data_IF_954204155252
#
_entry.id   IF_954204155252
#
_cell.length_a   1.000
_cell.length_b   1.000
_cell.length_c   1.000
_cell.angle_alpha   90.00
_cell.angle_beta   90.00
_cell.angle_gamma   90.00
#
_symmetry.space_group_name_H-M   'P 1'
#
loop_
_entity.id
_entity.type
_entity.pdbx_description
1 polymer ?
#
# COMPACT_ATOMS: atom_id res chain seq x y z
N UNK A 1 14.10 -3.76 -2.66
CA UNK A 1 12.77 -2.72 -3.03
C UNK A 1 12.13 -2.04 -1.64
N UNK A 2 12.30 -0.85 -1.19
CA UNK A 2 11.73 -0.20 -0.27
C UNK A 2 10.28 -0.29 -0.50
N UNK A 3 9.28 -0.64 0.60
CA UNK A 3 7.66 -0.32 0.33
C UNK A 3 7.49 0.57 1.49
N UNK A 4 6.83 1.97 0.52
CA UNK A 4 6.00 2.64 1.50
C UNK A 4 5.01 3.20 1.41
N UNK A 5 4.30 3.01 2.61
CA UNK A 5 2.80 3.36 2.61
C UNK A 5 2.88 4.83 2.80
N UNK A 6 2.00 5.82 2.01
CA UNK A 6 1.95 7.54 2.11
C UNK A 6 0.59 7.74 2.40
N UNK A 7 0.08 7.84 3.64
CA UNK A 7 -0.74 8.31 4.20
C UNK A 7 -1.72 9.55 4.46
N UNK A 8 -2.90 10.03 3.81
CA UNK A 8 -3.21 11.31 4.75
C UNK A 8 -3.71 10.88 5.89
N UNK A 9 -3.69 11.16 6.86
CA UNK A 9 -4.41 11.68 7.72
C UNK A 9 -3.55 10.90 9.07
N UNK A 10 -3.88 11.28 10.54
CA UNK A 10 -2.80 10.27 11.34
C UNK A 10 -4.09 9.28 11.81
N UNK A 11 -3.18 8.06 11.73
CA UNK A 11 -4.14 6.88 12.63
C UNK A 11 -3.77 6.71 14.39
N UNK A 12 -2.54 7.61 14.46
CA UNK A 12 -2.76 7.50 16.18
C UNK A 12 -2.61 6.37 16.63
N UNK A 13 -3.57 6.49 18.16
CA UNK A 13 -3.30 5.36 19.06
C UNK A 13 -4.56 4.65 19.05
N UNK A 14 -5.16 3.36 17.62
CA UNK A 14 -6.36 2.96 17.56
C UNK A 14 -6.12 1.51 16.97
N UNK A 15 -7.15 1.14 17.32
CA UNK A 15 -7.14 -0.79 17.11
C UNK A 15 -6.53 -0.93 15.55
N UNK A 16 -6.72 -0.05 14.49
CA UNK A 16 -6.04 0.17 13.05
C UNK A 16 -4.24 0.38 13.07
N UNK A 17 -4.48 1.36 13.86
CA UNK A 17 -3.11 1.76 14.27
C UNK A 17 -2.40 0.34 14.63
N UNK A 18 -2.90 -0.19 15.24
CA UNK A 18 -1.87 -1.66 16.93
C UNK A 18 -1.78 -2.80 15.36
N UNK A 19 -3.38 -2.57 14.62
CA UNK A 19 -3.15 -3.65 13.43
C UNK A 19 -1.64 -3.22 12.36
N UNK A 20 -2.04 -1.98 11.83
CA UNK A 20 -0.87 -1.67 10.95
C UNK A 20 0.79 -1.85 11.61
N UNK A 21 0.90 -1.72 12.90
CA UNK A 21 2.25 -1.77 13.32
C UNK A 21 2.50 -3.45 13.60
N UNK A 22 1.55 -4.25 13.94
CA UNK A 22 1.58 -5.04 13.59
C UNK A 22 2.41 -5.83 12.57
N UNK A 23 1.72 -5.70 10.84
CA UNK A 23 2.07 -6.40 10.04
C UNK A 23 3.52 -5.03 9.80
N UNK A 24 3.60 -3.84 9.69
CA UNK A 24 4.85 -3.99 9.33
C UNK A 24 5.54 -4.22 9.92
N UNK A 25 5.51 -5.01 11.12
CA UNK A 25 7.08 -5.27 12.39
C UNK A 25 7.01 -7.06 11.96
N UNK A 26 6.70 -7.86 10.60
CA UNK A 26 6.56 -8.53 10.28
C UNK A 26 6.89 -8.55 8.56
N UNK A 27 7.14 -7.66 7.95
CA UNK A 27 7.72 -7.34 7.21
C UNK A 27 9.12 -7.25 6.62
N UNK A 28 9.42 -7.85 6.12
CA UNK A 28 11.10 -8.23 6.38
C UNK A 28 11.83 -7.70 5.06
N UNK A 29 10.93 -6.68 4.22
CA UNK A 29 11.71 -6.02 3.19
C UNK A 29 11.97 -4.56 3.57
N UNK A 30 12.81 -3.66 3.21
CA UNK A 30 12.67 -2.32 3.88
C UNK A 30 11.37 -1.76 3.66
N UNK A 31 10.62 -1.40 4.79
CA UNK A 31 9.33 -0.44 4.50
C UNK A 31 9.17 0.53 5.61
N UNK A 32 8.58 1.65 5.24
CA UNK A 32 8.60 2.42 5.21
C UNK A 32 7.25 3.14 5.53
N UNK A 33 6.28 4.04 6.58
CA UNK A 33 5.36 4.75 7.15
C UNK A 33 5.53 5.99 7.22
N UNK A 34 4.87 7.09 6.01
CA UNK A 34 4.76 8.58 6.20
C UNK A 34 3.29 8.84 6.44
N UNK A 35 2.75 9.77 6.99
CA UNK A 35 1.65 10.88 7.21
C UNK A 35 1.94 11.91 6.99
N UNK A 36 0.53 12.33 6.11
CA UNK A 36 1.02 13.49 5.56
C UNK A 36 -0.92 14.19 6.22
N UNK A 37 -0.56 15.90 6.26
CA UNK A 37 -1.85 16.13 6.61
C UNK A 37 -3.12 15.71 5.99
N UNK A 38 -4.57 16.11 6.26
CA UNK A 38 -5.63 15.86 5.24
C UNK A 38 -5.55 16.54 4.10
N UNK A 39 -5.02 17.79 4.22
CA UNK A 39 -5.09 18.48 2.84
C UNK A 39 -3.42 19.12 3.12
N UNK A 40 -2.94 19.22 1.97
CA UNK A 40 -1.89 19.94 2.28
C UNK A 40 -0.70 19.32 2.53
N UNK A 41 0.12 19.95 2.76
CA UNK A 41 1.84 19.39 3.16
C UNK A 41 2.71 19.12 2.24
N UNK A 42 4.03 18.72 2.32
CA UNK A 42 5.31 18.22 1.55
C UNK A 42 5.08 16.68 1.35
N UNK A 43 4.90 16.80 -0.10
CA UNK A 43 4.62 15.36 -0.50
C UNK A 43 6.02 14.91 -0.67
N UNK A 44 6.39 13.77 -0.12
CA UNK A 44 7.88 13.13 -0.35
C UNK A 44 7.77 12.99 -2.00
N UNK A 45 9.59 13.48 -2.52
CA UNK A 45 9.75 13.37 -4.10
C UNK A 45 9.77 11.84 -4.47
N UNK A 46 9.39 11.79 -5.91
CA UNK A 46 9.55 10.46 -6.33
C UNK A 46 11.17 9.91 -6.58
N UNK A 47 11.59 8.98 -6.14
CA UNK A 47 13.14 8.94 -6.23
C UNK A 47 12.98 8.43 -7.97
N UNK A 48 13.91 7.93 -8.54
CA UNK A 48 13.96 7.14 -9.53
C UNK A 48 13.71 5.69 -9.79
N UNK A 49 13.41 5.06 -10.45
CA UNK A 49 12.61 3.84 -10.30
C UNK A 49 11.86 3.40 -9.05
N UNK A 50 10.40 4.34 -8.91
CA UNK A 50 9.45 4.41 -8.27
C UNK A 50 8.26 3.58 -9.18
N UNK A 51 7.76 3.48 -8.28
CA UNK A 51 6.20 2.74 -8.96
C UNK A 51 5.29 3.68 -7.83
N UNK A 52 4.09 4.14 -8.32
CA UNK A 52 3.34 4.50 -7.30
C UNK A 52 1.83 3.58 -7.98
N UNK A 53 1.28 3.27 -6.37
CA UNK A 53 -0.04 2.87 -6.35
C UNK A 53 -0.65 3.35 -6.03
N UNK A 54 -1.80 3.83 -6.18
CA UNK A 54 -3.22 4.46 -5.23
C UNK A 54 -4.04 3.51 -5.41
N UNK A 55 -4.73 3.69 -3.90
CA UNK A 55 -5.58 2.69 -3.42
C UNK A 55 -6.47 3.82 -3.58
N UNK A 56 -7.77 3.38 -4.47
CA UNK A 56 -9.00 3.63 -4.84
C UNK A 56 -9.90 2.47 -5.32
N UNK A 57 -10.94 3.14 -5.21
CA UNK A 57 -12.29 2.66 -5.32
C UNK A 57 -12.54 2.54 -7.13
N UNK A 58 -11.94 2.88 -8.00
CA UNK A 58 -12.13 2.78 -9.07
C UNK A 58 -10.95 1.57 -9.63
N UNK A 59 -9.76 1.41 -8.62
CA UNK A 59 -8.69 0.79 -8.72
C UNK A 59 -9.58 -1.27 -9.54
N UNK A 60 -8.23 -1.59 -9.81
CA UNK A 60 -8.36 -3.16 -10.61
C UNK A 60 -8.45 -3.63 -9.23
N UNK A 61 -9.22 -4.45 -8.94
CA UNK A 61 -9.68 -5.89 -7.94
C UNK A 61 -8.36 -6.68 -7.99
N UNK A 62 -7.40 -6.77 -7.31
CA UNK A 62 -6.44 -8.03 -7.23
C UNK A 62 -6.61 -9.01 -6.42
N UNK A 63 -6.13 -10.69 -6.99
CA UNK A 63 -5.77 -11.43 -5.68
C UNK A 63 -5.04 -10.83 -5.22
N UNK A 64 -4.44 -11.55 -3.86
CA UNK A 64 -3.25 -11.46 -3.20
C UNK A 64 -2.28 -12.27 -3.96
N UNK A 65 -2.14 -13.16 -4.91
CA UNK A 65 -1.28 -13.62 -5.26
C UNK A 65 -0.48 -13.04 -6.74
N UNK A 66 -1.79 -12.30 -7.23
CA UNK A 66 -1.53 -11.47 -8.21
C UNK A 66 -0.69 -9.77 -7.66
N UNK A 67 -1.39 -9.52 -7.05
CA UNK A 67 -0.48 -8.75 -5.59
C UNK A 67 0.64 -8.74 -5.51
N UNK A 68 1.06 -10.30 -5.26
CA UNK A 68 2.22 -10.54 -4.81
C UNK A 68 3.36 -10.70 -5.93
N UNK A 69 2.65 -11.50 -7.34
CA UNK A 69 3.42 -11.40 -8.48
C UNK A 69 3.55 -9.93 -9.16
N UNK A 70 3.30 -8.42 -8.93
CA UNK A 70 3.50 -7.46 -9.30
C UNK A 70 4.43 -6.97 -8.19
N UNK A 71 4.57 -7.11 -7.77
CA UNK A 71 5.70 -6.79 -6.16
C UNK A 71 7.08 -7.71 -6.62
N UNK A 72 6.78 -9.15 -6.97
CA UNK A 72 8.19 -9.60 -7.35
C UNK A 72 8.69 -9.13 -8.63
N UNK A 73 7.26 -9.06 -9.87
CA UNK A 73 7.90 -8.34 -10.70
C UNK A 73 8.88 -7.12 -10.71
N UNK A 74 8.20 -6.31 -9.80
CA UNK A 74 8.99 -4.68 -9.91
C UNK A 74 10.14 -4.62 -8.87
N UNK A 75 10.56 -5.47 -8.14
CA UNK A 75 11.49 -6.56 -7.37
C UNK A 75 12.77 -6.87 -8.56
N UNK A 76 12.27 -7.71 -9.12
CA UNK A 76 13.40 -8.50 -10.50
C UNK A 76 13.17 -7.27 -11.49
N UNK A 77 12.59 -6.39 -12.14
CA UNK A 77 13.07 -5.52 -12.91
C UNK A 77 13.98 -4.21 -12.14
N UNK A 78 14.47 -4.15 -11.05
CA UNK A 78 15.31 -3.15 -10.29
C UNK A 78 14.05 -1.74 -9.92
N UNK A 79 12.75 -1.79 -9.75
CA UNK A 79 12.32 -1.01 -8.74
C UNK A 79 12.67 -0.50 -8.04
N UNK A 80 13.50 0.81 -7.17
CA UNK A 80 13.78 0.56 -5.78
C UNK A 80 12.75 1.24 -4.89
N UNK A 81 11.47 1.59 -4.99
CA UNK A 81 10.39 1.78 -4.09
C UNK A 81 9.31 1.67 -4.61
N UNK A 82 8.31 1.14 -3.79
CA UNK A 82 7.09 0.99 -4.07
C UNK A 82 6.34 1.82 -3.71
N UNK A 83 5.90 2.79 -3.92
CA UNK A 83 4.78 4.12 -3.10
C UNK A 83 3.09 3.55 -3.03
N UNK A 84 2.65 3.44 -1.86
CA UNK A 84 1.61 3.19 -1.97
C UNK A 84 0.45 4.28 -1.19
N UNK A 85 -0.19 5.10 -2.13
CA UNK A 85 -0.81 5.92 -1.59
C UNK A 85 -2.38 6.05 -1.73
N UNK A 86 -2.27 6.78 0.54
CA UNK A 86 -3.87 6.31 0.68
C UNK A 86 -4.12 7.94 0.72
N UNK A 87 -5.44 8.23 -0.20
CA UNK A 87 -5.97 9.77 -0.21
C UNK A 87 -6.86 9.73 1.55
N UNK A 88 -7.00 10.93 2.05
CA UNK A 88 -8.23 11.43 2.97
C UNK A 88 -9.40 10.29 2.83
N UNK A 89 -10.42 10.98 3.40
CA UNK A 89 -11.96 9.84 3.37
C UNK A 89 -12.63 10.78 2.16
N UNK A 90 -12.10 11.74 1.11
CA UNK A 90 -13.00 12.24 0.34
C UNK A 90 -11.84 11.35 -0.81
N UNK A 91 -10.72 10.91 -0.82
CA UNK A 91 -10.33 10.03 -1.90
C UNK A 91 -9.21 10.67 -2.64
N UNK A 92 -8.91 10.37 -3.72
CA UNK A 92 -8.00 11.12 -4.94
C UNK A 92 -8.28 12.17 -5.56
N UNK A 93 -7.19 13.27 -5.91
CA UNK A 93 -7.91 13.72 -7.45
C UNK A 93 -7.85 12.96 -8.76
N UNK A 94 -8.35 13.69 -10.06
CA UNK A 94 -7.86 13.04 -10.94
C UNK A 94 -6.83 12.75 -11.99
N UNK A 95 -5.49 13.97 -10.97
CA UNK A 95 -4.52 14.23 -11.40
C UNK A 95 -3.39 12.89 -10.51
N UNK A 96 -3.78 12.72 -9.55
CA UNK A 96 -3.52 12.02 -9.05
C UNK A 96 -3.49 10.30 -9.59
N UNK A 97 -4.76 9.79 -10.31
CA UNK A 97 -5.00 9.17 -10.49
C UNK A 97 -4.17 8.70 -11.78
N UNK A 98 -3.96 9.94 -12.94
CA UNK A 98 -2.83 9.58 -14.21
C UNK A 98 -2.07 9.41 -13.64
N UNK A 99 -1.22 9.68 -12.42
CA UNK A 99 -0.05 9.87 -12.44
C UNK A 99 0.42 8.54 -11.67
N UNK A 100 -0.34 7.91 -11.71
CA UNK A 100 -0.47 6.29 -10.72
C UNK A 100 0.22 5.24 -11.82
N UNK A 101 1.22 4.32 -11.63
CA UNK A 101 1.03 3.43 -12.50
C UNK A 101 -0.14 2.26 -12.44
N UNK A 102 -0.88 1.89 -10.61
CA UNK A 102 -1.52 1.47 -10.56
C UNK A 102 -2.67 1.42 -9.88
N UNK A 103 -3.92 1.35 -10.13
CA UNK A 103 -4.87 1.86 -8.76
C UNK A 103 -5.28 0.29 -8.48
N UNK A 104 -5.48 0.14 -7.26
CA UNK A 104 -5.79 -0.93 -6.67
C UNK A 104 -7.26 -0.67 -5.93
N UNK A 105 -8.08 -1.41 -5.75
CA UNK A 105 -9.15 -1.41 -5.03
C UNK A 105 -9.61 -3.10 -4.42
N UNK A 106 -9.86 -2.79 -2.99
CA UNK A 106 -10.19 -3.65 -2.29
C UNK A 106 -11.59 -4.03 -1.77
N UNK A 107 -12.10 -4.15 -3.42
CA UNK A 107 -13.67 -4.80 -4.01
C UNK A 107 -14.41 -3.62 -3.80
N UNK A 108 -15.91 -3.61 -4.18
CA UNK A 108 -16.63 -2.58 -4.35
C UNK A 108 -17.08 -1.89 -3.41
N UNK A 109 -17.15 -2.64 -2.34
CA UNK A 109 -17.81 -1.62 -0.83
C UNK A 109 -16.76 -0.82 -0.60
N UNK A 110 -16.98 0.41 -0.10
CA UNK A 110 -16.48 1.39 0.71
C UNK A 110 -15.70 1.29 1.36
N UNK A 111 -14.34 1.27 2.15
CA UNK A 111 -13.63 0.41 3.16
C UNK A 111 -13.61 2.15 4.34
N UNK A 112 -13.67 2.36 5.47
CA UNK A 112 -13.10 3.58 6.43
C UNK A 112 -11.56 3.39 6.50
N UNK A 113 -10.62 4.49 6.03
CA UNK A 113 -9.74 5.11 5.12
C UNK A 113 -8.77 4.35 6.00
N UNK A 114 -9.01 4.31 7.35
CA UNK A 114 -7.91 4.15 8.35
C UNK A 114 -7.55 1.94 8.08
N UNK A 115 -9.02 1.79 8.71
CA UNK A 115 -9.19 0.43 8.11
C UNK A 115 -8.47 0.29 6.77
N UNK A 116 -8.60 0.26 5.64
CA UNK A 116 -7.95 0.33 4.46
C UNK A 116 -6.62 0.28 4.57
N UNK A 117 -5.83 1.42 5.17
CA UNK A 117 -4.48 1.31 5.71
C UNK A 117 -4.05 0.58 6.35
N UNK A 118 -4.75 -0.03 7.33
CA UNK A 118 -3.99 -1.46 7.80
C UNK A 118 -4.10 -3.07 7.39
N UNK A 119 -5.25 -3.10 6.39
CA UNK A 119 -6.24 -3.55 5.55
C UNK A 119 -4.57 -4.42 3.90
N UNK A 120 -3.60 -3.03 3.73
CA UNK A 120 -3.09 -2.24 3.14
C UNK A 120 -1.66 -3.03 3.19
N UNK A 121 -1.09 -3.16 4.72
CA UNK A 121 -0.03 -3.52 5.28
C UNK A 121 0.10 -4.79 5.49
N UNK A 122 -1.75 -5.55 5.86
CA UNK A 122 -1.24 -7.48 5.54
C UNK A 122 -1.00 -7.78 4.04
N UNK A 123 -2.03 -7.20 3.34
CA UNK A 123 -1.61 -7.52 2.01
C UNK A 123 -0.58 -7.05 1.22
N UNK A 124 0.26 -6.07 1.78
CA UNK A 124 2.25 -6.30 1.55
C UNK A 124 2.78 -7.32 2.32
N UNK A 125 2.37 -7.22 3.51
CA UNK A 125 3.03 -8.97 4.30
C UNK A 125 2.59 -9.83 4.00
N UNK A 126 1.53 -10.28 3.26
CA UNK A 126 1.15 -11.28 2.59
C UNK A 126 2.15 -11.78 1.55
N UNK A 127 2.29 -10.44 0.58
CA UNK A 127 2.65 -10.57 -0.50
C UNK A 127 3.93 -10.93 -0.82
N UNK A 128 4.99 -10.40 0.12
CA UNK A 128 6.16 -10.30 0.60
C UNK A 128 6.15 -12.15 1.58
N UNK A 129 5.16 -12.54 2.39
CA UNK A 129 5.28 -13.82 2.69
C UNK A 129 5.06 -15.01 1.66
N UNK A 130 4.06 -14.80 0.34
CA UNK A 130 4.02 -15.43 -0.86
C UNK A 130 5.35 -15.51 -1.16
N UNK A 131 6.26 -14.57 -1.70
CA UNK A 131 7.02 -14.50 -2.30
C UNK A 131 8.63 -15.28 -1.91
N UNK A 132 8.49 -15.33 -0.36
CA UNK A 132 9.33 -16.31 0.52
C UNK A 132 9.11 -17.89 0.64
N UNK A 133 7.79 -18.12 -0.04
CA UNK A 133 7.37 -19.11 -0.08
C UNK A 133 7.08 -19.14 1.40
N UNK A 134 6.80 -18.46 2.96
CA UNK A 134 6.43 -18.53 3.91
C UNK A 134 4.89 -19.28 4.40
N UNK A 135 4.49 -20.15 5.26
CA UNK A 135 2.58 -21.17 4.83
C UNK A 135 2.13 -19.79 5.55
N UNK A 136 2.11 -18.60 5.83
CA UNK A 136 1.21 -17.36 6.47
C UNK A 136 -0.16 -17.38 5.23
N UNK A 137 0.09 -17.78 3.95
CA UNK A 137 -1.11 -16.91 2.85
C UNK A 137 -1.57 -18.78 2.47
N UNK A 138 -2.65 -18.80 2.64
CA UNK A 138 -3.07 -20.00 2.42
C UNK A 138 -4.67 -19.80 1.36
N UNK A 139 -4.07 -20.37 -0.44
CA UNK A 139 -5.25 -20.53 -1.21
C UNK A 139 -6.42 -21.21 -0.66
N UNK A 140 -7.61 -20.80 -0.93
CA UNK A 140 -8.99 -21.82 -0.40
C UNK A 140 -9.38 -21.99 -1.64
#
# INVERSE_FOLDING_TARGET
>A
MLLHILARGRIARSPEGDLLDRYLKRITWPVKHTELPDRGGTIPPLPAQTRVVLLDERGKQFSSEDFAALLGRWRDDGVREARFVIGAADGHGDEARKEADVLIAFGAMTWPHLMARAMLAEQIYRATAILAGHPYHRAN
#
